data_IF_217166146911
#
_entry.id   IF_217166146911
#
_cell.length_a   1.000
_cell.length_b   1.000
_cell.length_c   1.000
_cell.angle_alpha   90.00
_cell.angle_beta   90.00
_cell.angle_gamma   90.00
#
_symmetry.space_group_name_H-M   'P 1'
#
loop_
_entity.id
_entity.type
_entity.pdbx_description
1 polymer ?
#
# COMPACT_ATOMS: atom_id res chain seq x y z
N UNK A 1 -5.03 -7.18 4.57
CA UNK A 1 -4.94 -6.33 3.22
C UNK A 1 -5.96 -6.59 2.20
N UNK A 2 -6.92 -5.38 1.28
CA UNK A 2 -7.65 -5.31 0.51
C UNK A 2 -6.73 -5.52 -0.69
N UNK A 3 -7.54 -6.89 -1.61
CA UNK A 3 -6.50 -7.57 -2.31
C UNK A 3 -7.25 -6.50 -3.91
N UNK A 4 -6.41 -5.98 -4.39
CA UNK A 4 -6.76 -5.47 -6.00
C UNK A 4 -7.70 -4.24 -6.24
N UNK A 5 -7.38 -3.48 -5.21
CA UNK A 5 -9.06 -2.42 -4.66
C UNK A 5 -9.49 -1.56 -5.99
N UNK A 6 -8.75 -1.71 -7.30
CA UNK A 6 -8.58 -0.68 -8.64
C UNK A 6 -9.97 -2.00 -9.27
N UNK A 7 -10.63 -3.01 -9.01
CA UNK A 7 -11.68 -3.87 -9.44
C UNK A 7 -12.82 -4.02 -8.41
N UNK A 8 -12.97 -2.79 -7.63
CA UNK A 8 -13.78 -2.20 -7.08
C UNK A 8 -14.88 -1.04 -8.33
N UNK A 9 -16.03 -1.17 -8.20
CA UNK A 9 -17.06 -0.54 -9.24
C UNK A 9 -16.94 0.87 -8.57
N UNK A 10 -15.97 1.14 -7.33
CA UNK A 10 -15.78 2.37 -6.95
C UNK A 10 -14.96 2.55 -5.84
N UNK A 11 -13.83 2.90 -5.79
CA UNK A 11 -12.74 3.16 -4.65
C UNK A 11 -13.63 3.27 -3.36
N UNK A 12 -15.03 4.69 -3.48
CA UNK A 12 -15.12 4.84 -2.30
C UNK A 12 -16.08 3.75 -1.15
N UNK A 13 -16.29 2.60 -2.29
CA UNK A 13 -16.87 1.63 -1.45
C UNK A 13 -15.90 0.46 -0.05
N UNK A 14 -14.53 0.68 -1.20
CA UNK A 14 -13.38 0.37 0.38
C UNK A 14 -12.97 1.51 1.10
N UNK A 15 -12.94 2.60 0.54
CA UNK A 15 -13.00 3.49 1.89
C UNK A 15 -13.91 3.68 3.01
N UNK A 16 -15.47 3.39 2.37
CA UNK A 16 -16.55 3.55 3.46
C UNK A 16 -17.15 2.95 4.12
N UNK A 17 -17.03 1.55 3.17
CA UNK A 17 -17.41 -0.02 4.04
C UNK A 17 -16.27 -0.45 4.24
N UNK A 18 -15.17 -0.87 3.56
CA UNK A 18 -14.84 -1.90 3.89
C UNK A 18 -13.60 -1.79 5.05
N UNK A 19 -12.39 -0.72 4.87
CA UNK A 19 -12.19 -0.22 6.03
C UNK A 19 -12.15 -0.08 7.05
N UNK A 20 -13.33 0.50 7.36
CA UNK A 20 -13.96 0.48 8.91
C UNK A 20 -14.69 -0.65 9.28
N UNK A 21 -14.81 -1.84 8.50
CA UNK A 21 -15.00 -3.21 8.82
C UNK A 21 -13.65 -3.75 9.34
N UNK A 22 -12.64 -3.18 8.31
CA UNK A 22 -11.37 -4.16 8.87
C UNK A 22 -10.16 -3.54 10.03
N UNK A 23 -11.14 -2.22 10.18
CA UNK A 23 -10.93 -1.01 11.09
C UNK A 23 -11.44 -2.06 12.54
N UNK A 24 -12.67 -2.24 12.35
CA UNK A 24 -12.98 -3.07 13.75
C UNK A 24 -12.33 -4.50 14.15
N UNK A 25 -12.04 -5.19 12.94
CA UNK A 25 -10.88 -6.53 13.41
C UNK A 25 -9.89 -6.20 13.68
N UNK A 26 -9.30 -4.90 13.43
CA UNK A 26 -8.03 -4.76 14.18
C UNK A 26 -8.28 -4.01 16.08
N UNK A 27 -9.35 -3.26 16.28
CA UNK A 27 -9.62 -3.22 17.47
C UNK A 27 -9.92 -4.72 18.21
N UNK A 28 -10.36 -5.14 17.68
CA UNK A 28 -11.02 -6.94 18.22
C UNK A 28 -9.54 -7.54 18.34
N UNK A 29 -8.08 -7.31 17.86
CA UNK A 29 -6.88 -7.89 18.05
C UNK A 29 -6.79 -9.09 16.68
N UNK A 30 -7.65 -9.22 16.30
CA UNK A 30 -7.87 -10.31 15.46
C UNK A 30 -6.82 -10.06 14.06
N UNK A 31 -6.68 -8.71 13.48
CA UNK A 31 -5.28 -7.84 12.68
C UNK A 31 -4.72 -7.11 13.24
N UNK A 32 -3.54 -6.90 13.15
CA UNK A 32 -2.67 -5.92 13.77
C UNK A 32 -2.74 -4.62 12.33
N UNK A 33 -2.53 -5.08 11.43
CA UNK A 33 -2.05 -3.83 10.32
C UNK A 33 -3.27 -3.98 9.10
N UNK A 34 -3.35 -2.68 8.68
CA UNK A 34 -4.44 -2.66 7.72
C UNK A 34 -3.35 -2.15 6.32
N UNK A 35 -3.62 -2.64 4.93
CA UNK A 35 -3.43 -2.25 3.60
C UNK A 35 -4.10 -2.38 2.62
N UNK A 36 -3.75 -1.82 1.51
CA UNK A 36 -4.23 -2.15 0.30
C UNK A 36 -3.01 -2.87 -0.80
N UNK A 37 -3.89 -3.18 -1.56
CA UNK A 37 -2.69 -3.85 -3.01
C UNK A 37 -3.40 -3.12 -4.14
N UNK A 38 -2.79 -2.94 -5.54
CA UNK A 38 -2.88 -2.76 -6.82
C UNK A 38 -2.15 -2.40 -7.57
N UNK A 39 -2.02 -2.65 -8.76
CA UNK A 39 -1.23 -2.26 -10.39
C UNK A 39 -1.45 -1.00 -10.08
N UNK A 40 -2.16 0.09 -10.33
CA UNK A 40 -2.41 1.38 -11.28
C UNK A 40 -1.54 2.23 -9.75
N UNK A 41 -0.64 2.56 -9.84
CA UNK A 41 0.17 3.76 -8.96
C UNK A 41 -0.68 4.98 -8.20
N UNK A 42 -1.34 5.25 -9.56
CA UNK A 42 -2.91 6.10 -9.54
C UNK A 42 -3.85 5.89 -8.44
N UNK A 43 -4.06 4.78 -8.25
CA UNK A 43 -5.09 4.10 -7.38
C UNK A 43 -4.22 4.07 -5.77
N UNK A 44 -3.48 3.64 -6.20
CA UNK A 44 -2.24 3.75 -4.64
C UNK A 44 -2.18 4.95 -4.00
N UNK A 45 -2.02 5.88 -5.06
CA UNK A 45 -1.80 7.18 -4.63
C UNK A 45 -3.32 7.79 -3.80
N UNK A 46 -3.89 7.57 -4.63
CA UNK A 46 -5.79 7.75 -4.05
C UNK A 46 -5.97 7.40 -2.75
N UNK A 47 -5.31 5.90 -3.13
CA UNK A 47 -5.96 5.08 -1.77
C UNK A 47 -5.33 5.52 0.24
N UNK A 48 -4.16 6.56 -0.53
CA UNK A 48 -3.26 6.69 0.93
C UNK A 48 -4.07 7.91 1.31
N UNK A 49 -4.14 9.28 -0.35
CA UNK A 49 -4.48 10.27 0.53
C UNK A 49 -6.39 10.56 0.47
N UNK A 50 -7.20 9.34 0.15
CA UNK A 50 -8.12 9.85 0.24
C UNK A 50 -9.10 8.63 1.57
N UNK A 51 -7.89 7.75 1.93
CA UNK A 51 -8.95 6.81 2.86
C UNK A 51 -8.65 7.56 4.17
N UNK A 52 -10.08 7.59 4.81
CA UNK A 52 -10.16 8.28 6.04
C UNK A 52 -9.19 7.43 7.10
N UNK A 53 -9.02 6.14 7.23
CA UNK A 53 -8.17 5.32 8.15
C UNK A 53 -6.91 4.95 7.48
N UNK A 54 -5.79 5.23 8.63
CA UNK A 54 -3.98 5.06 8.50
C UNK A 54 -4.46 3.44 7.91
N UNK A 55 -4.19 3.78 6.23
CA UNK A 55 -3.22 2.60 6.07
C UNK A 55 -1.79 2.37 6.58
N UNK A 56 -1.06 1.43 6.60
CA UNK A 56 -0.11 0.50 7.21
C UNK A 56 1.36 -0.03 6.40
N UNK A 57 0.25 -0.61 5.27
CA UNK A 57 0.95 -1.27 4.31
C UNK A 57 0.33 -1.13 2.56
N UNK A 58 1.50 -0.57 1.98
CA UNK A 58 0.78 -0.46 0.12
C UNK A 58 1.57 -1.42 -0.55
N UNK A 59 1.25 -2.30 -0.84
CA UNK A 59 1.81 -3.28 -1.91
C UNK A 59 1.68 -2.64 -3.76
N UNK A 60 2.13 -2.61 -4.24
CA UNK A 60 2.34 -2.41 -5.35
C UNK A 60 3.07 -3.94 -6.52
N UNK A 61 2.05 -4.18 -7.57
CA UNK A 61 2.33 -4.53 -8.41
C UNK A 61 3.67 -4.52 -9.47
N UNK A 62 4.28 -5.21 -9.06
CA UNK A 62 5.35 -5.06 -10.69
C UNK A 62 5.72 -3.23 -11.03
N UNK A 63 5.78 -2.53 -10.12
CA UNK A 63 5.82 -1.19 -10.50
C UNK A 63 7.18 -0.78 -9.99
N UNK A 64 7.87 -1.22 -9.12
CA UNK A 64 9.09 -0.84 -8.75
C UNK A 64 10.29 -2.10 -9.36
N UNK A 65 10.29 -2.48 -10.71
CA UNK A 65 11.48 -3.13 -11.18
C UNK A 65 12.47 -2.36 -11.87
N UNK A 66 13.17 -3.12 -12.53
CA UNK A 66 14.37 -2.25 -13.14
C UNK A 66 14.41 -1.61 -14.55
N UNK A 67 12.88 -2.36 -15.03
CA UNK A 67 12.09 -1.54 -16.48
C UNK A 67 10.76 -0.40 -16.47
N UNK A 68 10.35 -0.69 -14.85
CA UNK A 68 9.21 0.01 -14.02
C UNK A 68 9.44 0.28 -13.10
N UNK A 69 9.76 1.88 -12.56
CA UNK A 69 10.26 2.34 -11.34
C UNK A 69 8.57 3.36 -11.70
N UNK A 70 7.83 3.69 -11.97
CA UNK A 70 6.67 4.62 -11.73
C UNK A 70 6.15 4.61 -10.24
N UNK A 71 6.40 3.64 -9.35
CA UNK A 71 6.26 3.62 -7.55
C UNK A 71 6.89 4.60 -6.58
N UNK A 72 8.27 4.94 -7.83
CA UNK A 72 9.12 6.02 -7.61
C UNK A 72 8.14 7.42 -7.25
N UNK A 73 7.38 7.67 -7.93
CA UNK A 73 7.06 9.22 -7.79
C UNK A 73 5.78 8.76 -6.69
N UNK A 74 5.25 8.22 -6.28
CA UNK A 74 4.87 8.24 -5.14
C UNK A 74 5.58 7.62 -3.52
N UNK A 75 6.38 7.33 -3.32
CA UNK A 75 7.47 7.13 -2.73
C UNK A 75 7.83 8.15 -1.57
N UNK A 76 7.38 9.74 -2.21
CA UNK A 76 7.77 10.69 -0.94
C UNK A 76 6.47 10.85 -0.23
N UNK A 77 5.81 10.48 -0.48
CA UNK A 77 4.13 11.06 -0.28
C UNK A 77 3.84 9.46 0.76
N UNK A 78 4.32 8.25 0.53
CA UNK A 78 4.52 7.13 1.46
C UNK A 78 5.19 8.01 2.67
N UNK A 79 6.55 8.20 2.50
CA UNK A 79 7.44 7.93 3.57
C UNK A 79 6.81 9.58 4.51
N UNK A 80 5.85 10.79 3.83
CA UNK A 80 5.37 11.94 4.60
C UNK A 80 4.68 11.22 5.63
N UNK A 81 4.02 9.67 5.37
CA UNK A 81 2.96 9.68 6.45
C UNK A 81 3.69 8.61 7.29
N UNK A 82 4.90 8.64 7.54
CA UNK A 82 5.76 8.18 8.64
C UNK A 82 5.37 6.80 9.24
N UNK A 83 4.72 5.85 8.61
CA UNK A 83 3.89 4.03 9.01
C UNK A 83 3.87 3.47 7.96
N UNK A 84 4.04 3.42 6.88
CA UNK A 84 3.85 2.74 5.72
C UNK A 84 4.98 1.32 5.51
N UNK A 85 5.04 0.65 5.45
CA UNK A 85 5.77 -0.84 5.09
C UNK A 85 5.51 -1.05 3.77
N UNK A 86 6.02 -0.91 3.01
CA UNK A 86 6.28 -1.12 1.76
C UNK A 86 6.63 -2.50 1.30
N UNK A 87 6.19 -2.86 0.84
CA UNK A 87 6.47 -4.45 0.10
C UNK A 87 6.26 -4.20 -1.29
N UNK A 88 7.65 -4.71 -1.88
CA UNK A 88 7.80 -4.26 -3.15
C UNK A 88 8.24 -6.09 -3.31
N UNK A 89 7.58 -7.26 -4.16
CA UNK A 89 7.17 -8.39 -4.44
C UNK A 89 8.60 -7.75 -5.81
N UNK A 90 9.86 -8.44 -5.95
CA UNK A 90 10.76 -8.41 -7.15
C UNK A 90 10.32 -9.81 -7.68
N UNK A 91 9.50 -9.60 -9.34
CA UNK A 91 10.05 -10.97 -9.96
C UNK A 91 11.06 -10.24 -11.07
N UNK A 92 12.06 -10.57 -10.91
CA UNK A 92 13.26 -9.79 -11.83
C UNK A 92 13.78 -8.94 -10.90
N UNK A 93 15.04 -9.43 -10.95
CA UNK A 93 16.01 -8.68 -9.80
C UNK A 93 16.95 -7.50 -10.12
N UNK A 94 16.57 -6.46 -9.88
CA UNK A 94 17.20 -4.95 -9.80
C UNK A 94 18.73 -5.40 -8.92
N UNK A 95 20.04 -5.07 -9.08
CA UNK A 95 20.81 -5.77 -8.06
C UNK A 95 20.42 -4.90 -6.87
N UNK A 96 20.74 -5.79 -5.91
CA UNK A 96 20.29 -5.58 -4.08
C UNK A 96 20.39 -4.89 -3.39
N UNK A 97 21.55 -3.99 -4.21
CA UNK A 97 21.88 -2.00 -3.47
C UNK A 97 20.83 -0.78 -4.04
N UNK A 98 20.22 -1.58 -4.92
CA UNK A 98 19.34 -0.14 -5.35
C UNK A 98 17.74 -0.98 -5.01
N UNK A 99 17.70 -2.18 -4.77
CA UNK A 99 16.51 -2.72 -4.08
C UNK A 99 16.32 -1.92 -2.84
N UNK A 100 15.81 -0.68 -2.33
CA UNK A 100 15.58 -0.15 -1.08
C UNK A 100 14.32 -1.28 -0.54
N UNK A 101 14.74 -2.19 0.60
CA UNK A 101 13.88 -2.63 1.11
C UNK A 101 13.43 -1.74 2.56
N UNK A 102 12.35 -1.08 2.21
CA UNK A 102 12.02 0.04 3.00
C UNK A 102 10.93 -0.44 4.22
N UNK A 103 11.58 -1.28 4.98
CA UNK A 103 10.98 -1.76 5.80
C UNK A 103 10.96 -0.68 7.23
N UNK A 104 10.18 -0.09 7.18
CA UNK A 104 9.83 0.78 8.41
C UNK A 104 9.06 0.05 9.47
N UNK A 105 10.04 0.00 10.45
CA UNK A 105 10.04 -0.87 11.96
C UNK A 105 8.85 0.14 12.80
N UNK A 106 8.20 -0.20 13.29
CA UNK A 106 7.07 0.12 13.71
C UNK A 106 7.65 -0.01 15.53
N UNK A 107 8.26 0.76 16.17
CA UNK A 107 8.08 1.18 17.48
C UNK A 107 6.87 1.25 18.54
#
# INVERSE_FOLDING_TARGET
MVHDIEFAPNLEYVFKQTLPVLQEAVKEGKVRYLGVTGYPVSILQRAVESSPIKLNVVLSYCRNTLIDDSLSEILPLLQILSSFSIKIIPHGTKPRAEVKETLFSTE
#
